data_IF_799864646317
#
_entry.id   IF_799864646317
#
_cell.length_a   1.000
_cell.length_b   1.000
_cell.length_c   1.000
_cell.angle_alpha   90.00
_cell.angle_beta   90.00
_cell.angle_gamma   90.00
#
_symmetry.space_group_name_H-M   'P 1'
#
loop_
_entity.id
_entity.type
_entity.pdbx_description
1 polymer ?
#
# COMPACT_ATOMS: atom_id res chain seq x y z
N UNK A 1 -27.44 -10.00 -4.54
CA UNK A 1 -27.13 -9.92 -6.23
C UNK A 1 -25.81 -8.98 -5.84
N UNK A 2 -25.35 -7.98 -5.43
CA UNK A 2 -24.55 -7.22 -6.03
C UNK A 2 -23.61 -7.65 -4.75
N UNK A 3 -24.39 -7.97 -3.12
CA UNK A 3 -23.44 -8.32 -2.35
C UNK A 3 -22.71 -9.32 -3.03
N UNK A 4 -23.44 -10.57 -4.03
CA UNK A 4 -22.54 -11.49 -4.16
C UNK A 4 -21.08 -11.50 -4.94
N UNK A 5 -21.27 -10.22 -5.72
CA UNK A 5 -20.19 -9.74 -6.76
C UNK A 5 -18.78 -9.31 -5.46
N UNK A 6 -19.79 -8.70 -4.37
CA UNK A 6 -18.43 -8.48 -3.31
C UNK A 6 -17.53 -10.15 -2.95
N UNK A 7 -18.26 -11.05 -2.56
CA UNK A 7 -17.89 -12.22 -2.36
C UNK A 7 -16.89 -12.57 -3.70
N UNK A 8 -17.38 -12.55 -4.87
CA UNK A 8 -16.57 -13.29 -5.68
C UNK A 8 -15.26 -12.35 -5.71
N UNK A 9 -15.21 -11.14 -5.68
CA UNK A 9 -14.33 -9.94 -6.26
C UNK A 9 -12.69 -10.35 -5.34
N UNK A 10 -13.39 -10.71 -4.18
CA UNK A 10 -12.43 -11.01 -3.21
C UNK A 10 -11.47 -11.84 -3.35
N UNK A 11 -12.23 -13.56 -4.41
CA UNK A 11 -11.27 -14.55 -4.38
C UNK A 11 -10.82 -13.81 -5.96
N UNK A 12 -11.44 -13.02 -6.64
CA UNK A 12 -11.47 -12.90 -8.34
C UNK A 12 -9.99 -11.15 -8.18
N UNK A 13 -9.51 -11.07 -6.85
CA UNK A 13 -8.86 -9.57 -6.94
C UNK A 13 -8.12 -9.17 -7.54
N UNK A 14 -7.84 -8.41 -8.76
CA UNK A 14 -7.50 -7.91 -9.21
C UNK A 14 -5.79 -7.50 -8.39
N UNK A 15 -4.22 -7.91 -9.01
CA UNK A 15 -3.42 -7.52 -7.94
C UNK A 15 -3.39 -6.27 -7.67
N UNK A 16 -3.85 -5.55 -8.71
CA UNK A 16 -3.18 -4.00 -8.76
C UNK A 16 -4.17 -3.32 -7.63
N UNK A 17 -5.24 -4.19 -7.31
CA UNK A 17 -6.36 -3.26 -6.56
C UNK A 17 -5.76 -3.85 -5.04
N UNK A 18 -4.89 -5.07 -4.92
CA UNK A 18 -4.63 -5.81 -3.58
C UNK A 18 -3.69 -5.00 -3.23
N UNK A 19 -2.24 -4.51 -4.10
CA UNK A 19 -1.56 -3.56 -3.94
C UNK A 19 -1.77 -2.01 -3.47
N UNK A 20 -3.51 -1.65 -3.90
CA UNK A 20 -3.66 -0.35 -3.52
C UNK A 20 -4.67 -0.29 -2.25
N UNK A 21 -4.67 -1.62 -1.69
CA UNK A 21 -5.55 -1.17 -0.67
C UNK A 21 -4.30 -1.80 0.42
N UNK A 22 -3.29 -2.24 -0.03
CA UNK A 22 -2.34 -2.54 1.07
C UNK A 22 -1.86 -1.16 1.18
N UNK A 23 -1.35 -0.21 -0.07
CA UNK A 23 -0.91 0.87 0.08
C UNK A 23 -1.84 2.07 0.41
N UNK A 24 -3.08 2.10 0.96
CA UNK A 24 -4.27 2.75 1.99
C UNK A 24 -3.49 2.47 3.00
N UNK A 25 -3.46 1.23 2.86
CA UNK A 25 -3.32 0.97 4.90
C UNK A 25 -1.90 1.61 5.57
N UNK A 26 -0.94 1.80 4.66
CA UNK A 26 0.69 2.15 4.85
C UNK A 26 0.14 3.47 5.07
N UNK A 27 -0.89 4.46 4.11
CA UNK A 27 -1.04 5.49 4.37
C UNK A 27 -1.37 6.40 5.54
N UNK A 28 -2.69 5.07 6.20
CA UNK A 28 -3.35 5.55 6.94
C UNK A 28 -2.12 5.61 8.61
N UNK A 29 -1.35 4.13 8.49
CA UNK A 29 -0.96 4.19 9.59
C UNK A 29 0.40 5.31 9.69
N UNK A 30 0.79 6.30 8.41
CA UNK A 30 1.58 7.13 8.47
C UNK A 30 1.19 8.16 9.07
N UNK A 31 -0.17 8.51 8.72
CA UNK A 31 -0.74 9.37 9.55
C UNK A 31 -1.13 9.26 10.57
N UNK A 32 -1.33 8.25 10.95
CA UNK A 32 -2.21 8.18 12.79
C UNK A 32 -0.82 7.94 13.87
N UNK A 33 -0.86 8.61 14.38
CA UNK A 33 0.20 8.66 15.74
C UNK A 33 0.04 7.80 16.32
N UNK A 34 -0.61 6.74 16.15
CA UNK A 34 -0.09 5.53 17.40
C UNK A 34 0.72 4.44 16.83
N UNK A 35 0.82 4.53 15.53
CA UNK A 35 2.11 4.13 15.35
C UNK A 35 3.60 4.50 14.99
N UNK A 36 4.60 3.55 15.45
CA UNK A 36 5.90 4.14 15.01
C UNK A 36 6.18 4.17 14.02
N UNK A 37 7.33 5.23 13.88
CA UNK A 37 8.39 4.91 12.24
C UNK A 37 8.26 4.09 12.22
N UNK A 38 9.01 2.58 12.84
CA UNK A 38 9.56 1.57 12.51
C UNK A 38 8.28 0.86 12.12
N UNK A 39 7.30 0.86 12.59
CA UNK A 39 5.79 0.19 12.08
C UNK A 39 5.45 0.46 10.92
N UNK A 40 5.88 2.02 9.99
CA UNK A 40 5.41 2.36 9.34
C UNK A 40 6.19 1.70 8.25
N UNK A 41 7.68 2.16 8.50
CA UNK A 41 8.75 1.63 7.69
C UNK A 41 8.27 -0.10 7.38
N UNK A 42 8.07 -0.69 8.16
CA UNK A 42 8.00 -2.22 7.96
C UNK A 42 6.89 -2.43 7.38
N UNK A 43 5.82 -1.84 7.30
CA UNK A 43 4.65 -1.90 6.46
C UNK A 43 5.04 -1.24 5.17
N UNK A 44 5.90 -0.69 5.11
CA UNK A 44 6.01 0.07 3.64
C UNK A 44 6.93 -1.36 3.12
N UNK A 45 7.80 -1.61 3.40
CA UNK A 45 8.28 -2.78 2.94
C UNK A 45 7.95 -4.03 2.60
N UNK A 46 6.77 -4.45 3.79
CA UNK A 46 6.22 -5.60 3.53
C UNK A 46 5.30 -5.34 1.59
N UNK A 47 5.12 -3.92 1.87
CA UNK A 47 4.12 -3.46 0.69
C UNK A 47 4.97 -3.37 -0.67
N UNK A 48 6.23 -3.08 -0.66
CA UNK A 48 7.05 -3.28 -1.45
C UNK A 48 7.33 -4.53 -2.22
N UNK A 49 8.06 -5.87 -1.30
CA UNK A 49 7.89 -6.93 -1.71
C UNK A 49 7.08 -7.33 -2.33
N UNK A 50 6.10 -7.12 -1.80
CA UNK A 50 4.61 -7.81 -2.48
C UNK A 50 4.22 -7.19 -3.95
N UNK A 51 4.84 -5.98 -4.06
CA UNK A 51 4.84 -5.35 -5.63
C UNK A 51 5.49 -5.92 -5.97
N UNK A 52 7.06 -6.05 -5.81
CA UNK A 52 8.27 -6.86 -6.45
C UNK A 52 7.74 -8.56 -6.50
N UNK A 53 6.97 -9.54 -6.10
CA UNK A 53 6.53 -10.24 -6.26
C UNK A 53 5.55 -10.22 -7.48
N UNK A 54 4.63 -9.56 -7.25
CA UNK A 54 3.01 -9.09 -8.17
C UNK A 54 3.66 -8.85 -9.77
N UNK A 55 4.78 -7.57 -9.74
CA UNK A 55 4.99 -7.07 -10.51
C UNK A 55 6.40 -6.57 -10.57
N UNK A 56 7.65 -8.01 -10.90
CA UNK A 56 9.05 -7.55 -10.73
C UNK A 56 9.22 -6.22 -12.14
N UNK A 57 8.28 -6.24 -13.07
CA UNK A 57 8.68 -5.14 -13.86
C UNK A 57 8.51 -3.83 -13.94
N UNK A 58 7.80 -3.33 -13.07
CA UNK A 58 7.24 -2.57 -12.49
C UNK A 58 7.65 -1.72 -11.91
N UNK A 59 8.42 -1.72 -10.86
CA UNK A 59 9.21 -1.43 -9.60
C UNK A 59 9.59 0.18 -10.41
N UNK A 60 10.06 0.67 -11.40
CA UNK A 60 9.98 1.79 -11.13
C UNK A 60 8.41 2.90 -11.45
N UNK A 61 7.34 2.40 -11.35
CA UNK A 61 6.08 2.96 -11.91
C UNK A 61 5.51 2.64 -9.96
N UNK A 62 5.75 1.61 -9.20
CA UNK A 62 5.76 1.89 -7.90
C UNK A 62 6.15 2.86 -6.72
N UNK A 63 8.09 2.94 -7.25
CA UNK A 63 8.57 3.97 -6.76
C UNK A 63 8.07 5.60 -6.98
N UNK A 64 7.69 5.68 -8.30
CA UNK A 64 7.28 7.32 -8.32
C UNK A 64 5.61 7.54 -8.03
N UNK A 65 4.70 6.01 -8.02
CA UNK A 65 3.19 6.48 -7.19
C UNK A 65 3.42 6.22 -5.97
N UNK A 66 4.31 5.53 -5.17
CA UNK A 66 3.54 4.98 -3.68
C UNK A 66 4.84 5.66 -2.91
N UNK A 67 6.31 5.25 -3.36
CA UNK A 67 7.28 5.81 -1.95
C UNK A 67 7.40 7.29 -2.25
N UNK A 68 6.78 8.18 -3.41
CA UNK A 68 6.76 9.40 -3.30
C UNK A 68 5.71 9.88 -2.48
N UNK A 69 4.74 9.28 -2.25
CA UNK A 69 3.16 9.67 -1.71
C UNK A 69 4.00 9.28 -0.54
N UNK A 70 4.18 8.12 0.05
CA UNK A 70 4.44 8.15 1.29
C UNK A 70 5.62 8.94 2.22
N UNK A 71 6.55 9.33 1.42
CA UNK A 71 7.65 9.85 1.41
C UNK A 71 6.64 11.70 1.68
N UNK A 72 5.77 12.16 0.91
CA UNK A 72 5.00 13.40 1.74
C UNK A 72 4.11 13.43 2.94
N UNK A 73 3.50 12.17 2.89
CA UNK A 73 2.91 12.09 4.39
C UNK A 73 3.63 12.13 5.51
N UNK A 74 4.76 11.41 5.54
CA UNK A 74 5.64 11.21 6.82
C UNK A 74 6.41 12.59 6.56
N UNK A 75 6.80 13.72 6.32
CA UNK A 75 6.80 15.17 6.06
C UNK A 75 5.80 15.93 6.30
N UNK A 76 4.58 15.23 6.03
CA UNK A 76 3.72 16.20 6.47
C UNK A 76 3.34 15.93 8.13
N UNK A 77 3.21 14.75 8.19
CA UNK A 77 2.93 14.58 9.57
C UNK A 77 3.34 13.88 10.75
N UNK A 78 4.46 13.64 10.49
CA UNK A 78 5.64 13.12 11.00
C UNK A 78 6.86 13.65 11.16
N UNK A 79 6.80 14.47 10.39
CA UNK A 79 8.02 15.50 10.74
C UNK A 79 8.46 16.67 11.73
#
# INVERSE_FOLDING_TARGET
MWSDRRCFSREEEDPAALLQRMADRVASMIVTSSYSDLDCALAERELRMECLSLFPDRMNLYDLIYTNRFRRLREQFRS
#
